data_IF_767364238626
#
_entry.id   IF_767364238626
#
_cell.length_a   1.000
_cell.length_b   1.000
_cell.length_c   1.000
_cell.angle_alpha   90.00
_cell.angle_beta   90.00
_cell.angle_gamma   90.00
#
_symmetry.space_group_name_H-M   'P 1'
#
loop_
_entity.id
_entity.type
_entity.pdbx_description
1 polymer ?
#
# COMPACT_ATOMS: atom_id res chain seq x y z
N UNK A 1 -17.66 -6.65 -43.52
CA UNK A 1 -16.89 -6.27 -42.27
C UNK A 1 -17.43 -6.75 -41.16
N UNK A 2 -16.49 -7.61 -40.52
CA UNK A 2 -16.76 -8.73 -39.63
C UNK A 2 -16.74 -7.51 -38.25
N UNK A 3 -17.74 -7.79 -37.40
CA UNK A 3 -17.78 -6.54 -35.85
C UNK A 3 -16.80 -7.28 -35.00
N UNK A 4 -15.36 -6.29 -34.44
CA UNK A 4 -14.93 -6.79 -33.85
C UNK A 4 -15.33 -6.78 -32.26
N UNK A 5 -14.81 -7.90 -31.73
CA UNK A 5 -15.09 -8.76 -30.86
C UNK A 5 -14.50 -7.72 -29.54
N UNK A 6 -15.43 -6.60 -29.04
CA UNK A 6 -14.96 -6.20 -28.07
C UNK A 6 -15.14 -7.00 -26.55
N UNK A 7 -13.90 -7.54 -25.99
CA UNK A 7 -13.69 -8.27 -25.35
C UNK A 7 -14.60 -7.49 -23.85
N UNK A 8 -15.52 -8.21 -23.17
CA UNK A 8 -15.83 -7.17 -21.88
C UNK A 8 -14.34 -6.89 -21.12
N UNK A 9 -14.47 -5.28 -20.87
CA UNK A 9 -13.27 -5.12 -19.92
C UNK A 9 -13.69 -6.04 -18.78
N UNK A 10 -12.62 -7.19 -18.09
CA UNK A 10 -12.69 -7.32 -16.66
C UNK A 10 -13.37 -6.81 -15.36
N UNK A 11 -14.70 -6.91 -15.24
CA UNK A 11 -15.30 -6.03 -13.96
C UNK A 11 -14.84 -6.42 -12.83
N UNK A 12 -14.12 -6.80 -12.57
CA UNK A 12 -12.88 -6.94 -11.44
C UNK A 12 -11.69 -6.73 -11.36
N UNK A 13 -11.37 -5.77 -10.52
CA UNK A 13 -10.31 -4.99 -10.10
C UNK A 13 -9.20 -6.16 -9.31
N UNK A 14 -8.28 -6.54 -9.34
CA UNK A 14 -7.30 -7.37 -8.19
C UNK A 14 -6.42 -6.67 -7.83
N UNK A 15 -6.91 -5.68 -6.60
CA UNK A 15 -5.71 -5.32 -5.62
C UNK A 15 -4.38 -5.75 -5.70
N UNK A 16 -4.24 -7.06 -5.26
CA UNK A 16 -3.15 -7.81 -4.58
C UNK A 16 -1.88 -7.91 -5.53
N UNK A 17 -2.41 -8.19 -7.19
CA UNK A 17 -1.82 -8.31 -8.31
C UNK A 17 -2.27 -7.50 -9.52
N UNK A 18 -2.79 -6.33 -9.11
CA UNK A 18 -3.57 -5.74 -10.60
C UNK A 18 -2.70 -5.84 -11.88
N UNK A 19 -1.72 -5.91 -12.07
CA UNK A 19 -0.99 -5.90 -13.25
C UNK A 19 0.51 -6.75 -13.61
N UNK A 20 1.07 -7.07 -14.62
CA UNK A 20 2.69 -7.77 -14.34
C UNK A 20 3.80 -6.33 -13.75
N UNK A 21 3.32 -5.33 -13.27
CA UNK A 21 4.72 -4.32 -13.10
C UNK A 21 4.50 -3.56 -11.62
N UNK A 22 3.46 -4.75 -10.52
CA UNK A 22 3.78 -4.16 -9.40
C UNK A 22 2.24 -4.78 -8.89
N UNK A 23 2.31 -5.10 -7.20
CA UNK A 23 1.68 -6.09 -6.69
C UNK A 23 1.48 -5.67 -4.84
N UNK A 24 0.63 -6.24 -3.74
CA UNK A 24 0.57 -5.64 -2.65
C UNK A 24 0.94 -6.94 -1.64
N UNK A 25 1.99 -6.82 -0.90
CA UNK A 25 1.90 -8.14 -0.03
C UNK A 25 1.48 -7.28 1.47
N UNK A 26 0.74 -6.71 1.45
CA UNK A 26 0.68 -6.21 2.76
C UNK A 26 -0.34 -6.94 3.81
N UNK A 27 -1.35 -8.00 3.28
CA UNK A 27 -2.08 -9.29 3.83
C UNK A 27 -0.82 -10.07 4.62
N UNK A 28 0.14 -9.99 3.80
CA UNK A 28 0.97 -11.38 4.16
C UNK A 28 2.03 -10.53 4.91
N UNK A 29 1.73 -9.37 5.75
CA UNK A 29 2.78 -8.83 6.77
C UNK A 29 4.10 -8.28 6.04
N UNK A 30 4.04 -7.67 4.73
CA UNK A 30 5.21 -6.95 4.19
C UNK A 30 5.67 -5.45 4.62
N UNK A 31 4.53 -5.08 5.38
CA UNK A 31 5.08 -3.32 5.67
C UNK A 31 4.78 -3.91 7.29
N UNK A 32 4.63 -5.02 7.83
CA UNK A 32 4.74 -5.28 9.40
C UNK A 32 5.70 -5.13 9.94
N UNK A 33 6.80 -5.22 9.34
CA UNK A 33 7.99 -5.56 10.22
C UNK A 33 8.67 -4.13 10.68
N UNK A 34 9.08 -4.29 12.07
CA UNK A 34 9.80 -2.86 12.81
C UNK A 34 9.99 -1.91 11.85
N UNK A 35 11.49 -2.44 11.11
CA UNK A 35 12.10 -2.02 9.77
C UNK A 35 11.79 -2.60 8.58
N UNK A 36 10.67 -1.59 8.16
CA UNK A 36 10.16 -1.35 6.44
C UNK A 36 10.49 -1.11 5.83
N UNK A 37 11.64 -0.10 5.91
CA UNK A 37 11.92 0.29 5.23
C UNK A 37 12.16 -0.19 3.16
N UNK A 38 12.10 0.41 2.54
CA UNK A 38 12.61 -0.44 1.09
C UNK A 38 13.65 -0.93 1.21
N UNK A 39 14.56 -0.49 1.58
CA UNK A 39 15.64 -1.49 1.26
C UNK A 39 16.08 -2.98 2.02
N UNK A 40 15.30 -2.72 3.40
CA UNK A 40 15.50 -3.74 4.05
C UNK A 40 14.25 -4.65 4.06
N UNK A 41 13.08 -4.43 3.55
CA UNK A 41 12.27 -5.60 2.35
C UNK A 41 12.86 -6.09 1.06
N UNK A 42 13.14 -5.09 0.61
CA UNK A 42 14.31 -5.66 -1.00
C UNK A 42 14.95 -6.62 -0.97
N UNK A 43 15.92 -6.68 0.49
CA UNK A 43 16.58 -7.60 0.97
C UNK A 43 16.32 -8.70 1.26
N UNK A 44 15.08 -8.19 2.37
CA UNK A 44 14.43 -9.94 2.73
C UNK A 44 13.65 -10.77 1.78
N UNK A 45 12.64 -10.01 0.87
CA UNK A 45 12.17 -10.40 -0.40
C UNK A 45 13.04 -10.75 -1.18
N UNK A 46 14.44 -10.40 -1.48
CA UNK A 46 15.81 -11.35 -2.84
C UNK A 46 15.69 -12.71 -2.01
N UNK A 47 16.76 -12.32 -0.50
CA UNK A 47 16.89 -13.35 0.36
C UNK A 47 15.86 -14.54 0.02
N UNK A 48 14.72 -14.72 0.28
CA UNK A 48 14.20 -15.59 0.35
C UNK A 48 13.61 -16.23 -1.00
N UNK A 49 13.66 -15.63 -1.97
CA UNK A 49 13.10 -15.67 -3.27
C UNK A 49 14.34 -16.30 -3.75
N UNK A 50 15.60 -16.19 -3.17
CA UNK A 50 16.66 -17.14 -3.88
C UNK A 50 16.60 -18.62 -3.19
N UNK A 51 16.33 -18.43 -1.92
CA UNK A 51 16.44 -19.30 -0.75
C UNK A 51 15.99 -20.64 -1.52
N UNK A 52 14.55 -20.23 -1.68
CA UNK A 52 13.12 -21.32 -1.57
C UNK A 52 13.62 -21.93 -2.44
N UNK A 53 13.74 -21.79 -3.81
CA UNK A 53 14.10 -23.21 -4.90
C UNK A 53 15.28 -23.77 -4.67
N UNK A 54 16.53 -23.74 -3.89
CA UNK A 54 17.33 -24.01 -3.11
C UNK A 54 17.31 -25.16 -2.10
N UNK A 55 16.48 -24.96 -1.33
CA UNK A 55 16.18 -25.45 -0.05
C UNK A 55 14.88 -26.24 -0.25
N UNK A 56 13.59 -25.39 -0.69
CA UNK A 56 12.36 -26.77 -1.21
C UNK A 56 12.43 -27.25 -2.34
N UNK A 57 12.51 -28.73 -2.25
CA UNK A 57 12.67 -29.52 -3.58
C UNK A 57 11.71 -30.60 -3.45
N UNK A 58 11.05 -30.50 -2.21
CA UNK A 58 9.86 -31.18 -2.27
C UNK A 58 8.94 -30.33 -0.67
N UNK A 59 7.37 -31.03 -0.68
CA UNK A 59 6.95 -29.92 0.56
C UNK A 59 7.36 -30.37 1.94
N UNK A 60 8.08 -31.43 2.13
CA UNK A 60 8.60 -32.23 3.10
C UNK A 60 9.56 -30.82 4.08
N UNK A 61 10.27 -30.46 2.79
CA UNK A 61 10.91 -28.86 3.13
C UNK A 61 10.50 -28.01 3.69
N UNK A 62 9.43 -27.67 3.72
CA UNK A 62 9.18 -25.78 4.07
C UNK A 62 8.98 -25.79 5.52
N UNK A 63 9.48 -26.65 6.34
CA UNK A 63 8.98 -27.04 7.89
C UNK A 63 11.09 -26.03 8.09
N UNK A 64 11.39 -26.64 7.38
CA UNK A 64 12.96 -26.54 7.37
C UNK A 64 13.30 -24.81 6.90
N UNK A 65 12.15 -24.33 5.66
CA UNK A 65 12.81 -23.40 5.04
C UNK A 65 12.22 -22.30 5.82
N UNK A 66 11.14 -22.27 6.51
CA UNK A 66 10.24 -21.50 7.72
C UNK A 66 11.19 -21.12 8.73
N UNK A 67 11.73 -22.69 9.34
CA UNK A 67 12.08 -22.32 10.57
C UNK A 67 13.66 -21.14 10.21
N UNK A 68 14.32 -21.54 9.02
CA UNK A 68 15.46 -20.93 8.30
C UNK A 68 15.38 -19.52 8.21
N UNK A 69 14.29 -19.02 7.77
CA UNK A 69 13.70 -17.75 7.67
C UNK A 69 13.67 -16.78 8.72
N UNK A 70 12.64 -17.67 9.55
CA UNK A 70 12.24 -17.05 10.82
C UNK A 70 13.83 -16.57 12.51
N UNK A 71 14.77 -17.46 12.06
CA UNK A 71 15.67 -17.79 13.09
C UNK A 71 16.78 -16.81 12.11
N UNK A 72 17.03 -16.86 10.59
CA UNK A 72 17.81 -15.52 9.98
C UNK A 72 17.83 -14.14 10.00
N UNK A 73 16.06 -13.53 10.10
CA UNK A 73 15.79 -12.68 10.14
C UNK A 73 15.32 -11.95 11.44
N UNK A 74 15.31 -10.72 11.38
CA UNK A 74 15.19 -9.15 12.50
C UNK A 74 13.22 -9.67 12.68
N UNK A 75 12.78 -10.45 13.50
CA UNK A 75 11.27 -10.60 13.51
C UNK A 75 10.54 -9.59 13.98
N UNK A 76 11.32 -8.48 14.73
CA UNK A 76 10.45 -7.49 15.54
C UNK A 76 9.29 -6.91 14.49
N UNK A 77 8.18 -6.67 14.97
CA UNK A 77 6.84 -6.21 14.28
C UNK A 77 6.68 -5.13 14.88
N UNK A 78 5.67 -4.64 13.96
CA UNK A 78 4.76 -2.87 14.49
C UNK A 78 3.43 -3.43 15.05
N UNK A 79 2.98 -4.50 15.07
CA UNK A 79 1.85 -5.00 15.53
C UNK A 79 1.73 -6.51 15.26
N UNK A 80 1.46 -6.60 16.89
CA UNK A 80 1.93 -8.34 17.05
C UNK A 80 0.53 -9.18 16.85
N UNK A 81 -0.69 -8.62 16.58
CA UNK A 81 -1.80 -9.35 15.93
C UNK A 81 -1.59 -9.45 14.36
N UNK A 82 -0.51 -8.83 13.81
CA UNK A 82 -0.38 -9.27 12.08
C UNK A 82 0.87 -9.94 12.26
N UNK A 83 0.63 -11.34 11.61
CA UNK A 83 1.36 -12.30 11.14
C UNK A 83 2.80 -11.71 9.73
N UNK A 84 3.61 -11.67 10.22
CA UNK A 84 4.88 -11.80 8.90
C UNK A 84 5.18 -12.52 8.17
N UNK A 85 4.51 -12.98 7.30
CA UNK A 85 4.81 -14.61 6.25
C UNK A 85 6.02 -14.65 5.77
N UNK A 86 6.99 -15.59 6.54
CA UNK A 86 8.28 -16.20 5.90
C UNK A 86 8.20 -16.44 4.30
N UNK A 87 6.56 -16.81 3.84
CA UNK A 87 7.07 -17.89 2.43
C UNK A 87 6.44 -16.01 1.37
N UNK A 88 6.51 -14.92 1.68
CA UNK A 88 6.61 -13.84 0.99
C UNK A 88 8.19 -13.34 0.01
N UNK A 89 7.95 -13.47 -1.46
CA UNK A 89 8.93 -13.09 -1.92
C UNK A 89 8.69 -12.85 -3.41
N UNK A 90 9.82 -12.54 -4.45
CA UNK A 90 9.55 -11.54 -5.62
C UNK A 90 8.90 -13.33 -6.71
N UNK A 91 7.50 -12.66 -7.29
CA UNK A 91 7.28 -13.46 -8.39
C UNK A 91 7.63 -13.58 -9.54
N UNK A 92 8.78 -12.49 -9.90
CA UNK A 92 9.34 -12.48 -11.08
C UNK A 92 10.63 -12.07 -11.49
N UNK A 93 11.20 -12.19 -12.04
CA UNK A 93 13.17 -11.79 -12.33
C UNK A 93 13.41 -10.25 -12.18
N UNK A 94 12.27 -9.33 -12.69
CA UNK A 94 12.31 -7.85 -12.59
C UNK A 94 11.93 -7.55 -11.09
N UNK A 95 11.81 -8.40 -10.50
CA UNK A 95 11.58 -7.70 -8.59
C UNK A 95 10.54 -6.60 -9.21
N UNK A 96 9.49 -6.91 -9.40
CA UNK A 96 8.18 -6.20 -9.71
C UNK A 96 6.80 -6.43 -9.27
N UNK A 97 6.78 -7.49 -8.51
CA UNK A 97 5.77 -8.26 -8.34
C UNK A 97 6.51 -9.10 -7.21
N UNK A 98 5.67 -9.20 -5.76
CA UNK A 98 5.64 -9.77 -4.62
C UNK A 98 4.52 -10.38 -3.91
N UNK A 99 4.89 -11.57 -3.68
CA UNK A 99 3.68 -12.37 -3.26
C UNK A 99 4.34 -13.89 -2.93
N UNK A 100 3.59 -14.50 -2.26
CA UNK A 100 2.76 -15.97 -1.98
C UNK A 100 3.95 -17.03 -2.86
N UNK A 101 5.25 -17.98 -2.56
CA UNK A 101 6.21 -18.50 -2.84
C UNK A 101 5.80 -19.71 -3.03
N UNK A 102 4.38 -20.45 -2.07
CA UNK A 102 3.52 -21.33 -1.88
C UNK A 102 2.47 -21.45 -2.57
N UNK A 103 2.26 -20.12 -3.66
CA UNK A 103 1.18 -20.34 -4.37
C UNK A 103 1.20 -20.95 -5.05
N UNK A 104 0.00 -21.86 -5.99
CA UNK A 104 0.04 -22.58 -7.03
C UNK A 104 0.60 -22.49 -7.99
N UNK A 105 0.11 -20.86 -8.12
CA UNK A 105 0.65 -20.27 -9.57
C UNK A 105 1.99 -20.16 -9.82
N UNK A 106 2.88 -20.58 -8.68
CA UNK A 106 4.51 -20.25 -8.49
C UNK A 106 4.66 -21.89 -7.80
N UNK A 107 4.29 -22.92 -8.04
CA UNK A 107 4.36 -24.21 -7.97
C UNK A 107 3.61 -25.49 -8.89
N UNK A 108 3.64 -24.68 -10.17
CA UNK A 108 2.97 -25.99 -11.27
C UNK A 108 1.68 -26.48 -10.98
N UNK A 109 0.75 -25.73 -10.17
CA UNK A 109 -0.42 -25.79 -9.91
C UNK A 109 -0.27 -26.66 -8.52
N UNK A 110 0.38 -27.10 -7.60
CA UNK A 110 0.40 -27.68 -6.10
C UNK A 110 0.42 -26.64 -5.44
N UNK A 111 -0.83 -26.45 -4.94
CA UNK A 111 -0.92 -25.45 -3.94
C UNK A 111 -0.48 -26.03 -2.34
N UNK A 112 0.74 -25.06 -1.76
CA UNK A 112 1.61 -25.20 -0.70
C UNK A 112 1.23 -24.84 0.27
N UNK A 113 -0.16 -23.95 0.52
CA UNK A 113 -0.07 -22.78 1.31
C UNK A 113 -0.67 -23.67 2.60
N UNK A 114 -0.89 -24.63 2.96
CA UNK A 114 -1.51 -25.64 4.04
C UNK A 114 -0.51 -25.23 5.01
N UNK A 115 0.60 -25.02 4.80
CA UNK A 115 1.81 -24.89 6.24
C UNK A 115 2.06 -23.20 6.38
N UNK A 116 1.20 -22.16 5.97
CA UNK A 116 1.22 -21.04 6.22
C UNK A 116 0.20 -20.91 7.17
N UNK A 117 0.97 -19.71 8.32
CA UNK A 117 0.45 -19.32 9.68
C UNK A 117 -1.33 -19.03 9.45
N UNK A 118 -1.90 -18.83 8.32
CA UNK A 118 -3.23 -17.83 8.14
C UNK A 118 -3.74 -19.59 7.40
N UNK A 119 -2.81 -20.67 6.89
CA UNK A 119 -3.49 -21.66 5.90
C UNK A 119 -4.21 -21.38 4.62
N UNK A 120 -4.16 -22.12 3.79
CA UNK A 120 -4.76 -22.01 2.51
C UNK A 120 -6.20 -21.56 2.39
N UNK A 121 -7.52 -22.17 3.07
CA UNK A 121 -8.71 -21.82 3.12
C UNK A 121 -8.32 -19.95 3.58
N UNK A 122 -7.98 -19.17 4.37
CA UNK A 122 -7.71 -17.60 4.84
C UNK A 122 -6.99 -16.79 3.43
N UNK A 123 -6.04 -17.87 3.53
CA UNK A 123 -5.13 -17.09 2.20
C UNK A 123 -5.59 -16.66 1.11
N UNK A 124 -6.80 -17.60 0.29
CA UNK A 124 -7.58 -17.96 -0.76
C UNK A 124 -8.38 -17.13 -0.50
N UNK A 125 -9.12 -16.67 0.30
CA UNK A 125 -10.46 -16.34 0.70
C UNK A 125 -10.42 -14.89 0.84
N UNK A 126 -9.33 -14.44 1.31
CA UNK A 126 -8.98 -13.29 2.23
C UNK A 126 -8.69 -11.84 1.22
N UNK A 127 -9.83 -10.64 1.25
CA UNK A 127 -9.74 -9.47 0.31
C UNK A 127 -9.65 -8.35 1.55
N UNK A 128 -8.39 -7.33 1.57
CA UNK A 128 -8.45 -6.74 2.63
C UNK A 128 -9.81 -5.45 2.33
N UNK A 129 -9.61 -4.79 3.23
CA UNK A 129 -10.82 -3.69 3.35
C UNK A 129 -10.91 -2.82 2.28
N UNK A 130 -9.50 -2.45 1.49
CA UNK A 130 -9.67 -1.37 0.24
C UNK A 130 -10.36 -2.19 -0.82
N UNK A 131 -10.78 -3.39 -1.17
CA UNK A 131 -11.23 -4.10 -1.70
C UNK A 131 -12.92 -3.53 -1.79
N UNK A 132 -13.25 -3.21 -0.77
CA UNK A 132 -14.68 -2.26 -0.12
C UNK A 132 -15.19 -1.52 -0.07
N UNK A 133 -14.00 -0.82 0.57
CA UNK A 133 -14.47 0.54 0.75
C UNK A 133 -13.73 1.42 -0.52
N UNK A 134 -12.91 1.09 -1.15
CA UNK A 134 -12.55 1.93 -2.17
C UNK A 134 -13.21 1.83 -3.56
N UNK A 135 -14.25 2.96 -3.97
CA UNK A 135 -14.48 2.97 -5.00
C UNK A 135 -13.96 2.11 -6.41
N UNK A 136 -14.69 1.85 -7.66
CA UNK A 136 -13.66 1.47 -8.85
C UNK A 136 -12.99 2.41 -9.48
N UNK A 137 -13.07 3.94 -9.33
CA UNK A 137 -12.34 4.80 -10.07
C UNK A 137 -11.31 5.04 -9.29
N UNK A 138 -11.74 5.53 -7.68
CA UNK A 138 -10.40 5.31 -6.68
C UNK A 138 -9.63 4.30 -6.97
N UNK A 139 -9.51 2.72 -6.97
CA UNK A 139 -8.88 1.47 -7.20
C UNK A 139 -8.09 1.71 -8.18
N UNK A 140 -8.94 2.32 -10.19
CA UNK A 140 -8.61 2.34 -11.43
C UNK A 140 -7.28 3.49 -11.16
N UNK A 141 -7.48 4.66 -10.29
CA UNK A 141 -6.82 5.46 -10.18
C UNK A 141 -5.26 5.32 -9.75
N UNK A 142 -5.40 4.34 -8.69
CA UNK A 142 -3.92 4.02 -7.79
C UNK A 142 -3.50 2.69 -8.89
N UNK A 143 -4.19 2.01 -9.33
CA UNK A 143 -3.46 0.92 -10.35
C UNK A 143 -2.31 1.78 -11.57
N UNK A 144 -3.45 3.08 -12.23
CA UNK A 144 -2.96 3.81 -13.00
C UNK A 144 -1.71 4.63 -13.16
N UNK A 145 -1.67 4.96 -11.57
CA UNK A 145 -0.70 6.21 -11.27
C UNK A 145 0.86 6.08 -10.51
N UNK A 146 0.23 4.31 -9.13
CA UNK A 146 1.06 3.68 -8.87
C UNK A 146 2.06 2.67 -9.75
N UNK A 147 3.40 2.55 -9.61
CA UNK A 147 4.15 1.75 -10.22
C UNK A 147 4.85 0.64 -9.73
N UNK A 148 5.27 0.72 -8.51
CA UNK A 148 6.15 -0.43 -7.72
C UNK A 148 5.25 -0.73 -6.51
N UNK A 149 5.79 -2.19 -6.26
CA UNK A 149 5.04 -2.80 -5.09
C UNK A 149 5.15 -1.90 -3.75
N UNK A 150 5.92 -1.57 -3.83
CA UNK A 150 6.77 -0.84 -2.35
C UNK A 150 4.92 0.47 -2.36
N UNK A 151 5.37 1.64 -3.08
CA UNK A 151 4.60 2.89 -2.84
C UNK A 151 3.06 2.34 -2.92
N UNK A 152 2.55 1.33 -4.19
CA UNK A 152 1.31 0.88 -4.02
C UNK A 152 0.81 0.53 -3.08
N UNK A 153 1.40 -0.89 -2.36
CA UNK A 153 1.10 -1.68 -1.36
C UNK A 153 0.79 -0.52 0.08
N UNK A 154 1.86 0.82 0.56
CA UNK A 154 1.60 1.34 1.38
C UNK A 154 0.07 2.23 0.78
N UNK A 155 0.17 2.66 -0.01
CA UNK A 155 -1.21 3.78 -0.42
C UNK A 155 -2.61 2.55 -0.58
N UNK A 156 -2.22 1.44 -1.39
CA UNK A 156 -3.53 0.89 -1.64
C UNK A 156 -4.31 0.07 -0.01
N UNK A 157 -3.60 0.30 1.14
CA UNK A 157 -3.63 0.13 2.57
C UNK A 157 -4.27 0.92 2.83
N UNK A 158 -4.15 2.46 2.65
CA UNK A 158 -4.55 3.75 3.41
C UNK A 158 -5.87 3.97 2.66
N UNK A 159 -6.73 3.33 3.17
CA UNK A 159 -8.16 3.77 2.64
C UNK A 159 -8.41 5.48 2.65
N UNK A 160 -8.16 6.03 3.51
CA UNK A 160 -8.44 7.06 4.41
C UNK A 160 -7.57 8.00 3.30
N UNK A 161 -5.72 8.10 3.23
CA UNK A 161 -5.21 8.52 2.43
C UNK A 161 -5.97 8.94 1.21
N UNK A 162 -6.75 8.13 0.68
CA UNK A 162 -6.73 8.28 -0.75
C UNK A 162 -8.61 8.22 -0.89
N UNK A 163 -9.37 8.11 -0.24
CA UNK A 163 -10.99 8.99 0.05
C UNK A 163 -10.46 10.27 0.66
N UNK A 164 -9.25 10.94 1.01
CA UNK A 164 -9.47 12.31 1.68
C UNK A 164 -9.03 13.19 0.45
N UNK A 165 -7.73 12.40 -0.20
CA UNK A 165 -7.29 13.15 -1.38
C UNK A 165 -8.10 13.36 -2.55
N UNK A 166 -9.08 11.85 -3.28
CA UNK A 166 -10.20 11.76 -4.12
C UNK A 166 -10.86 13.21 -3.71
N UNK A 167 -11.58 13.34 -2.14
CA UNK A 167 -12.70 14.05 -1.94
C UNK A 167 -12.45 15.16 -2.34
N UNK A 168 -11.30 15.65 -1.34
CA UNK A 168 -10.51 17.22 -1.96
C UNK A 168 -10.37 17.69 -3.36
N UNK A 169 -10.01 16.50 -4.24
CA UNK A 169 -10.19 17.27 -5.46
C UNK A 169 -11.31 17.33 -6.37
N UNK A 170 -12.11 16.02 -5.66
CA UNK A 170 -13.35 16.33 -6.60
C UNK A 170 -14.43 17.24 -6.09
N UNK A 171 -14.41 17.66 -4.77
CA UNK A 171 -15.64 18.74 -3.98
C UNK A 171 -14.81 20.18 -4.71
N UNK A 172 -13.25 20.00 -5.37
CA UNK A 172 -13.10 21.38 -6.32
C UNK A 172 -12.91 21.46 -7.61
N UNK A 173 -13.04 20.20 -7.89
CA UNK A 173 -14.08 19.60 -9.68
C UNK A 173 -15.11 19.97 -9.70
N UNK A 174 -16.29 19.62 -8.75
CA UNK A 174 -17.53 19.50 -8.48
C UNK A 174 -17.64 18.53 -9.50
N UNK A 175 -17.06 17.27 -9.76
CA UNK A 175 -16.83 15.79 -10.22
C UNK A 175 -16.08 15.23 -9.66
N UNK A 176 -16.29 13.91 -10.18
CA UNK A 176 -15.54 12.53 -9.43
C UNK A 176 -14.18 12.58 -10.93
N UNK A 177 -13.40 13.08 -10.75
CA UNK A 177 -12.23 12.54 -11.95
C UNK A 177 -11.95 11.34 -12.54
N UNK A 178 -11.67 11.53 -13.81
CA UNK A 178 -12.04 9.87 -14.89
C UNK A 178 -10.79 9.48 -14.95
N UNK A 179 -10.53 7.96 -13.58
CA UNK A 179 -9.27 7.60 -13.80
C UNK A 179 -8.45 7.16 -15.45
N UNK A 180 -8.86 7.44 -16.43
CA UNK A 180 -8.47 7.13 -17.76
C UNK A 180 -7.59 8.29 -18.20
N UNK A 181 -8.11 10.28 -17.66
CA UNK A 181 -7.40 11.06 -17.43
C UNK A 181 -6.13 10.61 -16.57
N UNK A 182 -5.85 9.92 -15.34
CA UNK A 182 -5.08 9.92 -14.38
C UNK A 182 -3.47 8.84 -15.49
N UNK A 183 -4.16 8.15 -16.86
CA UNK A 183 -2.77 7.79 -17.70
C UNK A 183 -1.69 8.60 -17.64
N UNK A 184 -2.46 9.85 -18.18
CA UNK A 184 -1.64 10.80 -19.18
C UNK A 184 -1.03 11.52 -18.24
N UNK A 185 0.55 12.10 -18.64
CA UNK A 185 0.94 13.63 -18.21
C UNK A 185 0.11 14.98 -18.00
N UNK A 186 0.18 15.82 -17.78
CA UNK A 186 0.75 16.17 -16.40
C UNK A 186 0.07 15.18 -15.03
N UNK A 187 -0.91 14.53 -15.15
CA UNK A 187 -2.06 14.06 -14.15
C UNK A 187 -1.37 12.98 -13.30
N UNK A 188 -0.90 12.12 -14.09
CA UNK A 188 -0.19 11.17 -13.46
C UNK A 188 0.80 11.52 -12.29
N UNK A 189 1.60 12.27 -12.90
CA UNK A 189 2.73 12.23 -12.00
C UNK A 189 2.19 13.53 -10.81
N UNK A 190 1.21 14.30 -11.25
CA UNK A 190 1.04 15.34 -10.13
C UNK A 190 -0.34 13.90 -8.78
N UNK A 191 -0.63 13.33 -9.07
CA UNK A 191 -1.11 12.38 -8.32
C UNK A 191 -0.36 11.30 -7.89
N UNK A 192 0.67 10.97 -8.35
CA UNK A 192 1.94 10.27 -8.28
C UNK A 192 2.27 10.86 -6.87
N UNK A 193 3.26 11.99 -7.19
CA UNK A 193 4.07 12.94 -6.09
C UNK A 193 3.34 13.35 -4.95
N UNK A 194 2.27 13.21 -4.61
CA UNK A 194 0.76 13.34 -3.63
C UNK A 194 0.82 12.02 -3.03
N UNK A 195 1.02 11.20 -3.46
CA UNK A 195 1.12 9.49 -2.70
C UNK A 195 2.43 9.46 -2.34
N UNK A 196 3.39 9.35 -3.26
CA UNK A 196 4.91 9.90 -2.64
C UNK A 196 5.55 10.48 -1.56
N UNK A 197 4.36 11.73 -0.84
CA UNK A 197 3.99 12.30 0.81
C UNK A 197 4.44 11.12 1.40
N UNK A 198 3.71 9.88 1.56
CA UNK A 198 4.39 8.43 2.23
C UNK A 198 5.81 7.93 2.51
N UNK A 199 6.55 8.79 1.56
CA UNK A 199 8.08 8.20 1.75
C UNK A 199 8.42 9.19 2.53
N UNK A 200 8.43 10.39 2.13
CA UNK A 200 9.33 12.04 1.64
C UNK A 200 8.61 13.19 2.94
N UNK A 201 7.33 12.83 3.72
CA UNK A 201 6.86 13.42 4.37
C UNK A 201 7.43 14.66 5.58
N UNK A 202 8.24 15.60 5.35
CA UNK A 202 8.94 16.29 6.42
C UNK A 202 8.19 16.44 8.16
N UNK A 203 7.05 16.13 8.19
CA UNK A 203 6.71 16.32 9.33
C UNK A 203 6.39 14.70 10.44
N UNK A 204 6.86 13.81 9.35
CA UNK A 204 6.32 12.65 10.15
C UNK A 204 7.20 12.42 11.22
N UNK A 205 6.43 11.94 12.64
CA UNK A 205 7.37 11.44 13.75
C UNK A 205 8.02 10.56 13.55
N UNK A 206 9.60 10.32 13.90
CA UNK A 206 10.41 8.97 13.60
C UNK A 206 10.05 8.38 14.72
N UNK A 207 9.47 8.63 15.96
CA UNK A 207 9.21 7.68 17.02
C UNK A 207 7.93 6.75 16.44
N UNK A 208 7.14 7.31 15.62
CA UNK A 208 5.69 6.49 14.81
C UNK A 208 6.28 5.82 13.78
N UNK A 209 7.04 4.74 13.85
CA UNK A 209 7.16 4.06 12.70
C UNK A 209 5.73 2.81 12.29
N UNK A 210 4.86 4.13 11.48
CA UNK A 210 3.61 3.04 11.58
C UNK A 210 3.25 3.63 9.92
N UNK A 211 2.19 2.75 9.45
CA UNK A 211 1.88 3.01 8.14
C UNK A 211 0.43 3.34 8.09
N UNK A 212 -0.48 4.43 8.05
CA UNK A 212 -1.68 4.92 8.06
C UNK A 212 -2.21 5.09 9.91
N UNK A 213 -3.23 5.27 9.87
CA UNK A 213 -3.93 5.74 11.49
C UNK A 213 -3.97 4.87 12.43
N UNK A 214 -4.52 3.89 11.98
CA UNK A 214 -4.50 2.81 13.13
C UNK A 214 -3.41 2.28 14.03
N UNK A 215 -3.21 2.18 14.87
CA UNK A 215 -2.25 1.39 15.96
C UNK A 215 -2.79 0.47 17.14
N UNK A 216 -2.62 -1.05 17.29
CA UNK A 216 -2.74 -1.78 18.32
C UNK A 216 -2.03 -1.67 19.13
N UNK A 217 -2.57 -1.46 20.37
CA UNK A 217 -1.47 -0.91 21.79
C UNK A 217 -1.75 -2.73 23.16
N UNK A 218 -1.79 -3.72 21.93
CA UNK A 218 -2.47 -4.77 22.56
C UNK A 218 -3.43 -5.41 23.06
N UNK A 219 -4.66 -4.19 23.57
CA UNK A 219 -6.02 -4.31 23.40
C UNK A 219 -7.48 -3.73 23.00
N UNK A 220 -7.12 -2.97 22.52
CA UNK A 220 -7.65 -1.84 21.27
C UNK A 220 -6.82 -1.13 19.90
N UNK A 221 -7.89 -0.53 19.34
CA UNK A 221 -7.62 -0.33 17.58
C UNK A 221 -7.53 1.43 18.38
N UNK A 222 -6.83 2.36 18.65
CA UNK A 222 -6.17 3.30 18.70
C UNK A 222 -6.14 4.43 17.58
N UNK A 223 -6.96 5.42 17.22
CA UNK A 223 -6.39 6.17 16.81
C UNK A 223 -5.87 7.59 17.13
N UNK A 224 -4.56 7.93 16.49
CA UNK A 224 -3.84 8.99 17.19
C UNK A 224 -4.94 10.18 16.57
N UNK A 225 -3.75 11.56 17.74
CA UNK A 225 -4.57 12.33 17.64
C UNK A 225 -3.79 13.59 17.22
N UNK A 226 -4.46 14.66 16.77
CA UNK A 226 -3.46 15.62 16.35
C UNK A 226 -3.48 16.83 17.44
N UNK A 227 -3.05 17.18 18.47
CA UNK A 227 -3.11 18.24 19.21
C UNK A 227 -3.43 19.37 18.81
N UNK A 228 -4.64 19.79 18.22
CA UNK A 228 -5.08 21.31 17.53
C UNK A 228 -5.18 22.36 18.80
N UNK A 229 -5.65 21.88 19.63
CA UNK A 229 -6.15 23.03 20.95
C UNK A 229 -4.51 23.27 21.42
N UNK A 230 -3.87 22.57 21.57
CA UNK A 230 -2.52 22.70 22.45
C UNK A 230 -1.13 23.66 20.90
N UNK A 231 -2.56 23.38 20.28
CA UNK A 231 -1.43 24.36 18.74
C UNK A 231 -2.09 25.51 18.97
N UNK A 232 -3.06 25.88 19.61
CA UNK A 232 -3.90 27.06 19.50
C UNK A 232 -4.69 27.42 17.73
N UNK A 233 -4.97 26.09 17.40
CA UNK A 233 -5.35 26.01 16.15
C UNK A 233 -6.70 25.00 15.51
N UNK A 234 -7.42 25.20 14.86
CA UNK A 234 -8.47 24.60 14.50
C UNK A 234 -8.03 23.22 14.43
N UNK A 235 -8.92 22.60 13.85
CA UNK A 235 -8.89 21.01 13.44
C UNK A 235 -8.88 21.34 11.81
N UNK A 236 -7.63 20.70 11.08
CA UNK A 236 -7.35 21.20 10.19
C UNK A 236 -8.21 20.40 9.09
N UNK A 237 -8.46 20.82 7.97
CA UNK A 237 -9.49 19.69 6.74
C UNK A 237 -8.76 18.74 6.34
N UNK A 238 -7.35 19.00 6.42
CA UNK A 238 -6.27 17.56 6.31
C UNK A 238 -6.09 16.71 6.72
N UNK A 239 -6.37 16.88 8.36
CA UNK A 239 -6.42 16.00 9.38
C UNK A 239 -6.34 14.65 9.44
N UNK A 240 -7.41 13.75 8.33
CA UNK A 240 -6.98 13.05 8.19
C UNK A 240 -5.84 12.52 6.92
N UNK A 241 -5.32 13.07 6.59
CA UNK A 241 -4.20 13.35 5.64
C UNK A 241 -2.84 13.07 6.35
N UNK A 242 -3.06 14.03 7.29
CA UNK A 242 -2.29 14.03 8.14
C UNK A 242 -1.78 13.08 9.14
N UNK A 243 -3.12 12.09 9.45
CA UNK A 243 -3.01 11.47 10.60
C UNK A 243 -2.20 9.87 10.13
N UNK A 244 -2.36 9.70 8.47
CA UNK A 244 -2.03 8.99 7.32
C UNK A 244 -0.81 8.75 7.07
N UNK A 245 -0.12 10.05 7.00
CA UNK A 245 1.28 10.53 6.87
C UNK A 245 1.79 10.23 7.89
N UNK A 246 1.16 9.90 9.35
CA UNK A 246 1.73 9.92 10.89
C UNK A 246 2.53 11.45 11.42
N UNK A 247 2.05 12.47 11.13
CA UNK A 247 1.92 14.08 10.79
C UNK A 247 2.29 14.14 12.91
N UNK A 248 3.32 14.71 12.86
CA UNK A 248 3.41 15.63 14.18
C UNK A 248 4.13 17.23 13.82
N UNK A 249 3.69 17.59 14.62
CA UNK A 249 3.47 19.20 14.74
C UNK A 249 4.35 19.86 15.83
N UNK A 250 5.44 20.05 16.23
CA UNK A 250 6.03 20.63 17.27
C UNK A 250 5.33 22.32 17.55
N UNK A 251 5.16 22.83 16.58
CA UNK A 251 4.37 24.39 16.26
C UNK A 251 3.19 24.68 15.32
N UNK A 252 2.83 25.42 15.81
CA UNK A 252 1.78 25.93 14.80
C UNK A 252 2.57 26.33 13.30
N UNK A 253 3.54 27.01 13.22
CA UNK A 253 3.58 27.20 11.67
C UNK A 253 4.03 25.86 11.15
N UNK A 254 4.62 24.82 11.69
CA UNK A 254 5.10 23.73 10.96
C UNK A 254 3.51 23.07 10.42
N UNK A 255 2.73 23.50 11.21
CA UNK A 255 0.98 22.69 10.73
C UNK A 255 0.64 23.37 9.57
N UNK A 256 0.99 24.96 9.42
CA UNK A 256 0.88 25.56 8.10
C UNK A 256 1.25 25.73 7.61
N UNK A 257 2.51 25.28 6.82
CA UNK A 257 4.03 24.85 6.22
C UNK A 257 3.05 23.58 5.88
N UNK A 258 2.80 22.69 6.56
CA UNK A 258 2.34 20.70 6.17
C UNK A 258 0.87 21.74 5.31
N UNK A 259 -0.11 22.03 5.76
CA UNK A 259 -1.37 22.55 4.80
C UNK A 259 -0.50 23.24 3.67
N UNK A 260 -0.17 24.19 3.53
CA UNK A 260 0.61 24.60 2.60
C UNK A 260 1.11 23.38 1.40
N UNK A 261 1.76 22.50 2.06
CA UNK A 261 2.53 21.53 0.77
C UNK A 261 0.88 20.67 0.33
N UNK A 262 0.26 19.96 1.28
CA UNK A 262 -1.00 19.36 0.88
C UNK A 262 -1.72 20.34 0.11
N UNK A 263 -2.50 21.73 -0.09
CA UNK A 263 -2.89 22.65 -0.58
C UNK A 263 -2.56 22.57 -2.34
N UNK A 264 -0.77 22.52 -1.97
CA UNK A 264 -0.20 22.88 -3.35
C UNK A 264 -0.04 21.41 -4.40
N UNK A 265 -0.72 20.48 -3.40
CA UNK A 265 -0.85 19.30 -4.81
C UNK A 265 -2.66 19.32 -4.88
N UNK A 266 -3.39 19.49 -4.41
CA UNK A 266 -4.85 19.81 -4.39
C UNK A 266 -4.83 20.96 -5.87
N UNK A 267 -4.17 21.65 -5.39
CA UNK A 267 -4.37 22.96 -6.52
C UNK A 267 -3.37 22.69 -7.56
N UNK A 268 -2.34 21.99 -7.81
CA UNK A 268 -2.40 21.74 -9.10
C UNK A 268 -2.37 20.51 -9.87
N UNK A 269 -3.19 19.79 -8.99
CA UNK A 269 -3.94 18.83 -9.70
C UNK A 269 -5.32 19.28 -10.91
N UNK A 270 -5.56 20.00 -9.72
CA UNK A 270 -7.40 20.30 -10.08
C UNK A 270 -7.29 21.54 -10.97
N UNK A 271 -6.23 22.62 -11.39
CA UNK A 271 -5.38 23.42 -12.18
C UNK A 271 -5.11 22.60 -13.59
N UNK A 272 -4.38 21.77 -13.67
CA UNK A 272 -4.19 20.63 -14.73
C UNK A 272 -5.49 20.22 -15.74
N UNK A 273 -6.53 19.43 -14.25
CA UNK A 273 -7.20 18.44 -14.88
C UNK A 273 -8.30 19.30 -15.44
N UNK A 274 -8.37 20.63 -15.17
CA UNK A 274 -9.38 21.67 -15.15
C UNK A 274 -9.22 22.16 -17.01
N UNK A 275 -8.07 22.57 -17.25
CA UNK A 275 -7.05 22.81 -18.56
C UNK A 275 -7.27 21.80 -19.66
N UNK A 276 -7.65 20.48 -19.02
CA UNK A 276 -8.26 19.43 -19.81
C UNK A 276 -9.55 19.15 -19.73
N UNK A 277 -10.72 19.51 -19.33
CA UNK A 277 -11.93 19.44 -19.28
C UNK A 277 -12.81 19.81 -20.76
#
# INVERSE_FOLDING_TARGET
MQPENVKPESSFIHLCQPDSCKSCGACCGLYNYADSSRESLLHRLRWRTALFPEIVKSPDDLDHFSSLVRSSEEQARRYEVIYCCEYLGFLDAGEKRVGCLLHPLQNNGTDLRDVSFYGRELCDGHFCPSYTYLTREEKQALVFVLEDWYLYGLCITDIDLVKSYFRLVSDRLLTTPRPEKLKAEPLRNLVQKFFELKLVWPYRDPAVNRLGKYYFDGSQYMIDRIDYEGLGWKKSRFDSIFLSLSSRFPRREDLVTAEQILQGHIDAFVEAYSAHL
#
